data_IF_630455493779
#
_entry.id   IF_630455493779
#
_cell.length_a   1.000
_cell.length_b   1.000
_cell.length_c   1.000
_cell.angle_alpha   90.00
_cell.angle_beta   90.00
_cell.angle_gamma   90.00
#
_symmetry.space_group_name_H-M   'P 1'
#
loop_
_entity.id
_entity.type
_entity.pdbx_description
1 polymer ?
#
# COMPACT_ATOMS: atom_id res chain seq x y z
N UNK A 1 -27.16 31.58 -2.35
CA UNK A 1 -26.28 31.49 -1.27
C UNK A 1 -26.41 29.96 -1.22
N UNK A 2 -25.19 29.26 -1.10
CA UNK A 2 -24.88 28.15 -0.59
C UNK A 2 -25.71 27.98 1.03
N UNK A 3 -26.54 26.78 1.28
CA UNK A 3 -27.11 26.45 1.99
C UNK A 3 -27.13 24.90 1.97
N UNK A 4 -27.42 24.43 3.77
CA UNK A 4 -27.05 22.90 3.95
C UNK A 4 -27.83 22.12 3.07
N UNK A 5 -29.02 22.48 2.90
CA UNK A 5 -30.24 21.48 2.67
C UNK A 5 -30.21 21.68 0.95
N UNK A 6 -29.20 22.36 0.23
CA UNK A 6 -28.97 22.55 -0.94
C UNK A 6 -28.28 21.20 -1.38
N UNK A 7 -28.70 20.14 -2.69
CA UNK A 7 -27.70 19.42 -3.13
C UNK A 7 -26.67 19.45 -3.61
N UNK A 8 -26.03 20.68 -3.89
CA UNK A 8 -24.95 20.70 -4.20
C UNK A 8 -24.05 21.03 -3.16
N UNK A 9 -24.19 21.54 -1.54
CA UNK A 9 -23.53 21.70 -0.48
C UNK A 9 -23.42 20.13 -0.22
N UNK A 10 -24.39 19.34 -0.04
CA UNK A 10 -24.11 18.21 0.59
C UNK A 10 -23.36 17.12 -0.28
N UNK A 11 -23.37 17.67 -1.88
CA UNK A 11 -22.12 16.58 -2.74
C UNK A 11 -20.95 17.57 -2.18
N UNK A 12 -20.53 18.47 -1.95
CA UNK A 12 -19.39 18.94 -1.96
C UNK A 12 -19.00 18.18 -0.66
N UNK A 13 -19.89 18.12 0.70
CA UNK A 13 -19.79 17.83 1.79
C UNK A 13 -19.04 16.01 2.10
N UNK A 14 -20.02 15.40 1.03
CA UNK A 14 -19.03 14.01 0.70
C UNK A 14 -17.72 14.27 0.53
N UNK A 15 -17.62 15.11 -0.83
CA UNK A 15 -16.59 14.65 -1.38
C UNK A 15 -15.74 15.05 -0.36
N UNK A 16 -15.75 16.41 0.54
CA UNK A 16 -14.94 16.91 1.33
C UNK A 16 -14.71 15.04 2.27
N UNK A 17 -15.33 14.78 2.74
CA UNK A 17 -15.35 13.32 3.55
C UNK A 17 -14.08 12.39 2.83
N UNK A 18 -14.50 12.13 1.23
CA UNK A 18 -13.54 11.56 0.53
C UNK A 18 -12.33 11.50 0.41
N UNK A 19 -12.15 12.96 0.33
CA UNK A 19 -10.77 13.55 0.21
C UNK A 19 -10.04 13.18 1.52
N UNK A 20 -10.65 13.35 2.78
CA UNK A 20 -10.00 13.33 4.10
C UNK A 20 -9.69 11.91 4.06
N UNK A 21 -10.32 11.11 3.73
CA UNK A 21 -10.37 9.39 3.84
C UNK A 21 -9.26 9.17 2.97
N UNK A 22 -9.17 9.59 1.61
CA UNK A 22 -8.09 9.60 0.95
C UNK A 22 -6.47 10.06 1.21
N UNK A 23 -6.72 11.15 1.86
CA UNK A 23 -5.53 11.79 2.36
C UNK A 23 -5.36 11.08 3.59
N UNK A 24 -5.84 10.32 4.15
CA UNK A 24 -5.13 9.66 5.50
C UNK A 24 -4.72 8.34 4.70
N UNK A 25 -5.47 7.57 4.08
CA UNK A 25 -4.86 6.30 3.12
C UNK A 25 -3.19 6.60 2.54
N UNK A 26 -3.53 7.78 1.90
CA UNK A 26 -1.88 7.85 1.29
C UNK A 26 -0.95 8.64 2.27
N UNK A 27 -1.51 9.21 3.31
CA UNK A 27 -0.72 9.18 4.79
C UNK A 27 0.09 8.04 5.28
N UNK A 28 -0.89 6.90 5.33
CA UNK A 28 -1.02 5.39 6.03
C UNK A 28 0.02 4.37 5.57
N UNK A 29 -0.04 4.84 4.33
CA UNK A 29 0.57 4.22 3.18
C UNK A 29 1.91 4.81 3.00
N UNK A 30 2.27 6.17 2.94
CA UNK A 30 3.35 6.51 2.72
C UNK A 30 4.37 6.14 4.04
N UNK A 31 3.90 6.33 5.14
CA UNK A 31 4.34 5.66 6.41
C UNK A 31 5.14 4.05 6.38
N UNK A 32 4.22 3.25 5.72
CA UNK A 32 4.57 1.85 5.65
C UNK A 32 5.43 1.62 4.46
N UNK A 33 5.28 2.37 3.93
CA UNK A 33 6.64 2.29 2.73
C UNK A 33 7.66 2.90 3.02
N UNK A 34 7.72 4.06 3.80
CA UNK A 34 8.98 4.41 4.14
C UNK A 34 9.55 3.14 5.90
N UNK A 35 8.50 2.54 6.31
CA UNK A 35 8.98 1.61 7.20
C UNK A 35 9.41 0.42 6.77
N UNK A 36 8.95 0.18 5.66
CA UNK A 36 9.76 -0.94 4.58
C UNK A 36 11.27 -0.54 4.22
N UNK A 37 11.47 0.67 3.15
CA UNK A 37 12.83 1.14 3.22
C UNK A 37 13.57 0.92 4.84
N UNK A 38 13.27 1.01 5.71
CA UNK A 38 14.11 1.33 7.35
C UNK A 38 14.62 -0.70 7.43
N UNK A 39 13.43 -1.09 7.04
CA UNK A 39 13.95 -2.86 7.29
C UNK A 39 14.88 -3.13 6.29
N UNK A 40 14.78 -2.41 4.88
CA UNK A 40 15.76 -2.74 3.52
C UNK A 40 17.25 -2.06 4.26
N UNK A 41 17.11 -1.26 4.81
CA UNK A 41 18.50 -0.55 5.52
C UNK A 41 19.39 -1.27 6.38
N UNK A 42 18.62 -2.06 7.27
CA UNK A 42 18.73 -2.35 8.25
C UNK A 42 19.67 -4.15 7.42
N UNK A 43 18.88 -4.24 6.68
CA UNK A 43 19.37 -5.51 6.00
C UNK A 43 20.88 -5.64 5.15
N UNK A 44 21.17 -4.32 5.06
CA UNK A 44 22.62 -3.65 4.34
C UNK A 44 23.41 -4.25 5.19
N UNK A 45 24.93 -5.00 4.39
CA UNK A 45 26.05 -5.78 4.81
C UNK A 45 26.64 -3.86 4.89
N UNK A 46 27.51 -4.02 6.17
CA UNK A 46 28.76 -3.07 6.37
C UNK A 46 27.82 -1.40 7.24
N UNK A 47 26.49 -1.99 7.71
CA UNK A 47 26.26 -0.93 8.47
C UNK A 47 26.92 -0.85 9.73
N UNK A 48 27.68 0.01 10.08
CA UNK A 48 28.39 0.36 11.79
C UNK A 48 27.43 0.43 12.55
N UNK A 49 27.77 -0.07 13.86
CA UNK A 49 26.67 -0.12 15.26
C UNK A 49 25.88 1.41 15.25
N UNK A 50 26.60 2.37 15.20
CA UNK A 50 25.59 3.50 15.34
C UNK A 50 24.73 3.69 14.31
N UNK A 51 24.77 3.54 13.51
CA UNK A 51 23.59 3.46 12.09
C UNK A 51 22.36 2.10 12.34
N UNK A 52 22.87 1.46 13.16
CA UNK A 52 21.86 -0.06 13.03
C UNK A 52 21.05 0.49 14.34
N UNK A 53 21.36 1.36 15.54
CA UNK A 53 20.97 1.88 16.51
C UNK A 53 19.90 3.23 15.92
N UNK A 54 20.46 3.71 14.95
CA UNK A 54 20.01 5.32 14.38
C UNK A 54 18.31 3.71 13.66
N UNK A 55 18.73 3.15 13.15
CA UNK A 55 17.62 2.56 12.57
C UNK A 55 16.56 2.03 12.98
N UNK A 56 16.87 1.54 14.39
CA UNK A 56 16.19 0.79 15.64
C UNK A 56 14.84 1.79 15.85
N UNK A 57 15.64 3.06 16.46
CA UNK A 57 15.11 3.95 17.03
C UNK A 57 13.96 4.69 15.62
N UNK A 58 14.43 4.45 14.42
CA UNK A 58 13.67 5.31 13.25
C UNK A 58 12.18 4.28 13.36
N UNK A 59 12.52 2.84 13.47
CA UNK A 59 11.54 1.79 13.51
C UNK A 59 10.73 1.87 14.46
N UNK A 60 10.91 2.00 15.57
CA UNK A 60 10.51 2.39 17.07
C UNK A 60 9.31 3.81 16.68
N UNK A 61 9.83 4.58 16.09
CA UNK A 61 9.42 5.52 16.09
C UNK A 61 8.48 5.58 14.91
N UNK A 62 8.66 4.93 13.74
CA UNK A 62 7.82 4.84 12.91
C UNK A 62 6.61 4.07 12.90
N UNK A 63 6.76 2.58 13.69
CA UNK A 63 5.54 1.82 14.59
C UNK A 63 4.85 2.55 15.37
N UNK A 64 5.03 3.65 16.09
CA UNK A 64 4.18 4.44 16.20
C UNK A 64 2.87 5.57 15.89
N UNK A 65 4.21 5.95 14.97
CA UNK A 65 3.58 7.03 13.93
C UNK A 65 2.45 6.13 12.91
N UNK A 66 2.56 4.96 12.39
CA UNK A 66 1.81 4.19 11.97
C UNK A 66 0.62 3.94 12.44
N UNK A 67 0.52 3.54 13.93
CA UNK A 67 -0.02 4.02 15.10
C UNK A 67 -1.50 4.38 15.23
N UNK A 68 -0.85 5.84 14.58
CA UNK A 68 -1.62 7.13 15.40
C UNK A 68 -2.00 7.37 13.65
N UNK A 69 -1.70 7.09 12.28
CA UNK A 69 -2.26 7.29 11.07
C UNK A 69 -3.23 6.12 10.85
N UNK A 70 -3.01 4.93 11.70
CA UNK A 70 -4.21 3.66 11.40
C UNK A 70 -5.42 4.23 11.94
N UNK A 71 -4.75 4.55 13.90
CA UNK A 71 -6.51 5.41 14.03
C UNK A 71 -7.06 6.41 13.60
N UNK A 72 -6.16 7.24 12.70
CA UNK A 72 -7.12 8.25 12.27
C UNK A 72 -7.81 7.92 10.51
N UNK A 73 -7.27 6.56 10.18
CA UNK A 73 -7.71 6.16 8.72
C UNK A 73 -9.10 5.46 9.19
N UNK A 74 -8.84 4.54 10.68
CA UNK A 74 -9.77 4.43 10.85
C UNK A 74 -11.32 4.69 11.21
N UNK A 75 -11.13 6.37 11.83
CA UNK A 75 -11.88 6.97 11.95
C UNK A 75 -12.90 7.67 10.77
N UNK A 76 -11.81 8.13 9.55
CA UNK A 76 -12.62 8.38 8.66
C UNK A 76 -13.15 7.71 8.14
N UNK A 77 -12.74 6.24 8.00
CA UNK A 77 -13.53 4.82 6.91
C UNK A 77 -14.40 4.81 8.01
N UNK A 78 -14.95 5.07 9.10
CA UNK A 78 -16.34 4.50 9.88
C UNK A 78 -17.18 6.00 8.89
N UNK A 79 -16.58 6.85 8.72
CA UNK A 79 -17.71 8.10 8.50
C UNK A 79 -18.14 7.91 6.93
N UNK A 80 -17.25 7.22 6.32
CA UNK A 80 -17.51 7.01 4.62
C UNK A 80 -17.85 5.37 4.45
N UNK A 81 -18.29 4.76 5.49
CA UNK A 81 -18.32 3.36 5.13
C UNK A 81 -17.07 2.78 4.52
N UNK A 82 -16.29 2.81 5.19
CA UNK A 82 -14.78 1.83 4.80
C UNK A 82 -14.72 0.57 5.48
N UNK A 83 -13.55 -0.25 5.04
CA UNK A 83 -13.44 -1.52 6.37
C UNK A 83 -12.34 -0.86 6.91
N UNK A 84 -12.41 -1.01 8.48
CA UNK A 84 -11.25 -1.27 9.48
C UNK A 84 -10.07 -2.05 9.13
N UNK A 85 -8.80 -1.00 9.07
CA UNK A 85 -7.63 -2.18 9.22
C UNK A 85 -7.19 -2.26 10.59
N UNK A 86 -6.67 -3.47 11.42
CA UNK A 86 -6.01 -3.95 12.06
C UNK A 86 -4.55 -3.47 11.77
N UNK A 87 -3.36 -3.24 12.80
CA UNK A 87 -1.93 -3.14 12.67
C UNK A 87 -1.32 -4.02 11.91
N UNK A 88 -1.96 -5.28 12.58
CA UNK A 88 -1.33 -6.61 11.71
C UNK A 88 -1.73 -6.48 10.23
N UNK A 89 -2.68 -6.09 9.44
CA UNK A 89 -3.30 -5.94 8.31
C UNK A 89 -2.49 -5.11 7.12
N UNK A 90 -1.98 -3.98 8.30
CA UNK A 90 -1.18 -2.61 7.72
C UNK A 90 -0.09 -3.39 7.30
N UNK A 91 0.80 -4.47 8.32
CA UNK A 91 1.72 -4.81 8.08
C UNK A 91 2.30 -5.96 7.05
N UNK A 92 1.07 -6.41 6.71
CA UNK A 92 0.89 -7.68 5.94
C UNK A 92 0.66 -7.13 4.57
N UNK A 93 0.32 -6.29 4.50
CA UNK A 93 0.11 -5.19 3.62
C UNK A 93 1.70 -4.37 3.14
N UNK A 94 2.36 -5.56 2.35
CA UNK A 94 3.85 -5.18 1.66
C UNK A 94 4.19 -4.78 0.68
N UNK A 95 2.94 -4.68 -0.63
CA UNK A 95 2.77 -3.97 -1.83
C UNK A 95 2.17 -3.33 -2.09
N UNK A 96 2.30 -1.70 -2.74
CA UNK A 96 1.27 -0.87 -3.52
C UNK A 96 -0.09 -1.03 -3.56
N UNK A 97 -0.66 -2.00 -4.27
CA UNK A 97 -1.45 -2.56 -4.34
C UNK A 97 -2.23 -2.87 -3.24
N UNK A 98 -2.20 -2.98 -2.59
CA UNK A 98 -3.29 -3.43 -1.38
C UNK A 98 -3.71 -2.16 -1.13
N UNK A 99 -2.95 -0.67 -0.77
CA UNK A 99 -3.37 0.41 -0.48
C UNK A 99 -4.56 1.04 -1.40
N UNK A 100 -3.56 0.40 -3.12
CA UNK A 100 -5.02 1.55 -4.51
C UNK A 100 -5.83 0.69 -4.45
N UNK A 101 -6.15 -0.83 -3.67
CA UNK A 101 -7.39 -0.94 -3.76
C UNK A 101 -8.09 -0.84 -2.35
N UNK A 102 -7.32 -0.41 -1.52
CA UNK A 102 -8.34 0.55 -0.53
C UNK A 102 -9.57 2.12 -1.37
N UNK A 103 -8.16 2.30 -1.65
CA UNK A 103 -8.47 3.94 -2.67
C UNK A 103 -9.73 3.63 -3.37
N UNK A 104 -9.32 2.87 -4.42
CA UNK A 104 -10.00 2.80 -5.91
C UNK A 104 -11.62 1.28 -5.81
N UNK A 105 -11.54 0.83 -5.12
CA UNK A 105 -12.21 -0.64 -4.67
C UNK A 105 -14.05 0.21 -4.02
N UNK A 106 -14.70 0.13 -4.61
CA UNK A 106 -15.99 -0.01 -4.49
C UNK A 106 -16.22 -0.83 -3.57
N UNK A 107 -17.31 -0.69 -2.58
CA UNK A 107 -17.60 -2.08 -1.58
C UNK A 107 -17.59 -3.34 -2.51
N UNK A 108 -18.38 -3.61 -3.32
CA UNK A 108 -17.99 -5.05 -4.53
C UNK A 108 -17.06 -5.25 -4.22
N UNK A 109 -15.79 -4.24 -4.53
CA UNK A 109 -14.92 -5.37 -5.40
C UNK A 109 -13.81 -5.80 -4.38
N UNK A 110 -13.98 -5.61 -3.10
CA UNK A 110 -13.31 -6.14 -1.96
C UNK A 110 -14.25 -8.04 -1.80
N UNK A 111 -14.87 -7.99 -2.23
CA UNK A 111 -15.88 -9.34 -2.29
C UNK A 111 -15.00 -10.24 -2.95
N UNK A 112 -14.48 -10.19 -3.88
CA UNK A 112 -14.06 -10.78 -4.91
C UNK A 112 -12.44 -11.49 -4.35
N UNK A 113 -12.37 -12.62 -4.74
CA UNK A 113 -11.43 -14.11 -4.70
C UNK A 113 -10.28 -12.81 -4.91
N UNK A 114 -9.89 -12.35 -5.92
CA UNK A 114 -8.76 -11.64 -6.48
C UNK A 114 -8.34 -10.29 -5.95
N UNK A 115 -9.14 -10.25 -4.75
CA UNK A 115 -8.51 -9.29 -4.00
C UNK A 115 -8.09 -9.62 -2.85
N UNK A 116 -8.63 -10.88 -2.30
CA UNK A 116 -7.67 -11.58 -1.40
C UNK A 116 -6.12 -11.55 -1.40
N UNK A 117 -5.26 -11.20 -0.44
CA UNK A 117 -3.94 -10.55 -0.42
C UNK A 117 -2.99 -12.26 -1.11
N UNK A 118 -3.32 -12.74 -0.34
CA UNK A 118 -2.83 -14.07 -0.71
C UNK A 118 -3.20 -14.29 -2.03
N UNK A 119 -4.35 -14.44 -2.57
CA UNK A 119 -4.25 -14.83 -4.36
C UNK A 119 -3.60 -14.10 -5.00
N UNK A 120 -3.58 -12.77 -5.10
CA UNK A 120 -2.82 -11.21 -5.63
C UNK A 120 -1.31 -11.90 -5.92
N UNK A 121 -0.55 -12.07 -4.12
CA UNK A 121 0.39 -12.66 -4.11
C UNK A 121 0.67 -13.98 -4.89
N UNK A 122 0.08 -14.67 -5.00
CA UNK A 122 0.07 -15.99 -5.84
C UNK A 122 0.02 -15.87 -7.08
N UNK A 123 -0.60 -14.97 -7.87
CA UNK A 123 -1.23 -14.82 -9.52
C UNK A 123 0.24 -14.01 -9.89
N UNK A 124 0.54 -12.37 -8.62
CA UNK A 124 1.84 -11.83 -9.12
C UNK A 124 3.38 -12.71 -9.38
N UNK A 125 3.40 -13.78 -8.61
CA UNK A 125 4.28 -14.93 -8.17
C UNK A 125 4.28 -16.16 -9.59
N UNK A 126 2.60 -16.53 -9.52
CA UNK A 126 2.89 -17.03 -11.01
C UNK A 126 3.04 -16.23 -12.36
N UNK A 127 2.50 -15.13 -12.69
CA UNK A 127 2.74 -14.38 -13.67
C UNK A 127 4.10 -13.69 -13.74
N UNK A 128 5.23 -13.35 -12.98
CA UNK A 128 6.42 -13.36 -13.19
C UNK A 128 7.33 -14.50 -14.09
N UNK A 129 7.02 -16.05 -13.27
CA UNK A 129 7.29 -16.84 -14.09
C UNK A 129 7.08 -17.32 -14.94
N UNK A 130 5.68 -16.92 -15.42
CA UNK A 130 5.34 -16.96 -17.40
C UNK A 130 6.07 -15.86 -17.97
N UNK A 131 6.16 -14.38 -16.86
CA UNK A 131 6.81 -13.54 -17.66
C UNK A 131 8.84 -14.07 -18.18
N UNK A 132 9.02 -14.52 -16.92
CA UNK A 132 10.82 -15.58 -17.07
C UNK A 132 10.77 -16.26 -17.97
N UNK A 133 10.09 -16.71 -18.23
CA UNK A 133 9.72 -18.11 -19.21
C UNK A 133 9.72 -17.58 -20.66
N UNK A 134 8.86 -16.37 -20.88
CA UNK A 134 9.00 -15.41 -22.04
C UNK A 134 10.34 -14.96 -22.53
N UNK A 135 10.81 -14.32 -21.37
CA UNK A 135 12.00 -13.58 -21.24
C UNK A 135 13.22 -14.52 -21.70
N UNK A 136 13.33 -15.67 -21.45
CA UNK A 136 14.35 -17.25 -21.56
C UNK A 136 14.33 -16.80 -22.91
N UNK A 137 13.16 -17.41 -23.91
CA UNK A 137 13.05 -17.27 -25.18
C UNK A 137 12.71 -16.21 -26.12
N UNK A 138 13.15 -15.13 -25.79
CA UNK A 138 13.64 -14.09 -26.08
C UNK A 138 14.95 -13.79 -25.53
N UNK A 139 15.62 -13.89 -24.48
CA UNK A 139 16.59 -13.95 -24.69
C UNK A 139 17.62 -14.53 -25.40
N UNK A 140 17.13 -16.40 -25.87
CA UNK A 140 17.78 -17.18 -26.66
C UNK A 140 18.13 -16.56 -27.99
N UNK A 141 17.08 -16.44 -28.51
CA UNK A 141 17.17 -15.42 -30.38
C UNK A 141 18.33 -14.16 -29.84
N UNK A 142 18.24 -13.08 -28.80
CA UNK A 142 19.25 -11.75 -29.25
C UNK A 142 20.50 -12.82 -28.71
N UNK A 143 20.76 -13.23 -28.05
CA UNK A 143 21.92 -13.90 -27.76
C UNK A 143 22.92 -14.54 -29.17
N UNK A 144 21.99 -15.32 -29.85
CA UNK A 144 22.17 -15.78 -31.43
C UNK A 144 22.15 -14.52 -32.07
N UNK A 145 21.67 -13.80 -31.98
CA UNK A 145 21.89 -12.40 -33.22
C UNK A 145 23.06 -11.65 -33.02
N UNK A 146 23.58 -11.50 -31.35
CA UNK A 146 24.77 -10.86 -31.29
C UNK A 146 26.16 -11.59 -31.65
N UNK A 147 26.19 -13.12 -31.55
CA UNK A 147 27.06 -13.92 -31.68
C UNK A 147 27.14 -13.98 -33.26
N UNK A 148 26.10 -14.10 -34.58
CA UNK A 148 26.33 -14.09 -36.13
C UNK A 148 26.48 -12.42 -36.53
#
# INVERSE_FOLDING_TARGET
RWTPDCEQWQEAEQDHRHRAYNQALDHLEGLVVQRLFEIEKRNLRGTGYKMRVAIAKALKQRSHAIQGALARYNELARRVNRPTLTFKEVLDYSFLADFALLRFARHNLLQHRWTEPKVRHATVKWLLVQCAREELKRLDVEIRRVWT
#
